data_IF_926100342751
#
_entry.id   IF_926100342751
#
_cell.length_a   1.000
_cell.length_b   1.000
_cell.length_c   1.000
_cell.angle_alpha   90.00
_cell.angle_beta   90.00
_cell.angle_gamma   90.00
#
_symmetry.space_group_name_H-M   'P 1'
#
loop_
_entity.id
_entity.type
_entity.pdbx_description
1 polymer ?
#
# COMPACT_ATOMS: atom_id res chain seq x y z
N UNK A 1 43.28 55.28 6.32
CA UNK A 1 41.41 55.20 5.68
C UNK A 1 41.48 54.14 4.90
N UNK A 2 40.52 53.05 5.67
CA UNK A 2 40.48 51.92 4.42
C UNK A 2 38.74 52.02 3.96
N UNK A 3 39.25 52.06 2.68
CA UNK A 3 38.55 51.66 1.98
C UNK A 3 37.37 50.39 1.84
N UNK A 4 36.46 50.52 2.75
CA UNK A 4 35.61 48.84 2.56
C UNK A 4 34.60 48.66 0.90
N UNK A 5 35.47 48.10 0.10
CA UNK A 5 34.53 47.68 -0.82
C UNK A 5 33.15 46.60 -0.90
N UNK A 6 32.46 47.31 -1.02
CA UNK A 6 30.92 46.01 -0.86
C UNK A 6 29.81 47.22 -0.79
N UNK A 7 29.61 48.33 -1.11
CA UNK A 7 28.36 49.37 -1.41
C UNK A 7 27.14 49.11 -2.53
N UNK A 8 28.31 48.14 -4.13
CA UNK A 8 27.51 48.12 -4.91
C UNK A 8 26.73 46.58 -5.02
N UNK A 9 25.91 46.80 -4.09
CA UNK A 9 24.54 45.85 -4.82
C UNK A 9 24.44 46.41 -5.92
N UNK A 10 24.83 45.92 -7.03
CA UNK A 10 24.39 46.23 -8.17
C UNK A 10 22.76 45.97 -8.43
N UNK A 11 21.83 47.48 -8.75
CA UNK A 11 20.35 46.95 -8.04
C UNK A 11 20.18 46.09 -9.56
N UNK A 12 19.54 45.43 -10.10
CA UNK A 12 19.27 44.68 -10.96
C UNK A 12 18.04 45.32 -11.83
N UNK A 13 18.66 45.86 -13.17
CA UNK A 13 17.68 47.22 -13.59
C UNK A 13 16.62 46.05 -14.35
N UNK A 14 15.72 45.31 -13.94
CA UNK A 14 14.49 45.02 -13.82
C UNK A 14 13.11 46.30 -14.15
N UNK A 15 12.95 46.68 -15.49
CA UNK A 15 11.70 47.21 -15.85
C UNK A 15 11.52 48.21 -15.28
N UNK A 16 12.52 49.98 -15.71
CA UNK A 16 12.03 50.96 -15.34
C UNK A 16 10.42 51.26 -15.16
N UNK A 17 9.51 51.32 -13.87
CA UNK A 17 8.39 51.52 -13.94
C UNK A 17 8.40 53.04 -14.13
N UNK A 18 7.67 53.41 -14.76
CA UNK A 18 7.49 55.39 -15.28
C UNK A 18 7.37 55.88 -14.24
N UNK A 19 7.60 55.41 -13.00
CA UNK A 19 7.19 56.32 -11.94
C UNK A 19 7.72 55.80 -10.55
N UNK A 20 8.54 56.33 -10.00
CA UNK A 20 9.16 56.26 -8.61
C UNK A 20 8.22 56.39 -7.51
N UNK A 21 7.96 55.80 -7.19
CA UNK A 21 6.79 56.10 -6.03
C UNK A 21 7.10 56.54 -4.72
N UNK A 22 8.20 56.77 -4.34
CA UNK A 22 9.11 57.91 -3.88
C UNK A 22 8.74 59.23 -3.95
N UNK A 23 9.01 59.40 -5.16
CA UNK A 23 9.04 60.72 -6.08
C UNK A 23 7.33 60.75 -6.00
N UNK A 24 6.65 60.12 -5.50
CA UNK A 24 4.88 60.60 -6.08
C UNK A 24 4.49 60.75 -4.56
N UNK A 25 4.86 60.08 -3.40
CA UNK A 25 4.61 60.16 -2.18
C UNK A 25 5.64 59.83 -1.22
N UNK A 26 5.69 61.16 -0.52
CA UNK A 26 6.57 60.83 1.23
C UNK A 26 6.32 60.38 2.09
N UNK A 27 4.93 59.69 2.03
CA UNK A 27 4.35 58.14 2.86
C UNK A 27 4.55 57.47 2.32
N UNK A 28 5.50 57.06 1.26
CA UNK A 28 5.20 55.73 0.46
C UNK A 28 6.13 54.86 1.20
N UNK A 29 7.54 55.37 1.79
CA UNK A 29 8.18 54.81 2.39
C UNK A 29 7.57 53.79 3.82
N UNK A 30 6.21 54.83 4.71
CA UNK A 30 5.94 54.60 5.61
C UNK A 30 5.20 53.21 5.65
N UNK A 31 4.12 53.23 4.18
CA UNK A 31 3.50 52.20 3.25
C UNK A 31 4.78 50.97 3.05
N UNK A 32 5.59 51.41 2.83
CA UNK A 32 6.54 50.01 2.94
C UNK A 32 6.95 49.93 3.61
N UNK A 33 7.21 50.20 4.55
CA UNK A 33 7.61 49.76 5.45
C UNK A 33 6.51 48.80 6.64
N UNK A 34 5.48 49.47 6.62
CA UNK A 34 4.59 48.59 7.48
C UNK A 34 3.67 47.34 6.49
N UNK A 35 3.83 47.52 4.94
CA UNK A 35 3.39 46.00 4.00
C UNK A 35 4.93 45.01 4.66
N UNK A 36 5.91 45.93 4.14
CA UNK A 36 6.69 44.37 4.61
C UNK A 36 6.77 43.82 5.79
N UNK A 37 6.79 44.10 7.07
CA UNK A 37 6.21 44.17 8.20
C UNK A 37 5.27 43.35 8.26
N UNK A 38 4.22 43.49 7.92
CA UNK A 38 2.59 42.38 7.59
C UNK A 38 3.38 41.42 7.25
N UNK A 39 3.80 41.49 5.77
CA UNK A 39 4.19 40.49 4.65
C UNK A 39 5.79 39.23 5.43
N UNK A 40 6.48 40.03 6.48
CA UNK A 40 7.29 39.47 7.46
C UNK A 40 6.34 38.70 8.46
N UNK A 41 5.59 38.98 8.90
CA UNK A 41 5.31 38.48 10.42
C UNK A 41 3.93 37.54 9.31
N UNK A 42 3.63 37.24 8.55
CA UNK A 42 2.49 36.47 7.75
C UNK A 42 3.43 35.47 7.86
N UNK A 43 4.19 35.52 7.12
CA UNK A 43 5.39 34.74 6.33
C UNK A 43 5.89 33.74 7.59
N UNK A 44 5.90 34.35 8.87
CA UNK A 44 6.63 33.85 9.98
C UNK A 44 5.38 32.65 10.66
N UNK A 45 4.54 33.08 10.90
CA UNK A 45 2.99 32.49 11.25
C UNK A 45 3.02 31.51 10.37
N UNK A 46 2.77 31.77 9.12
CA UNK A 46 2.46 30.90 7.67
C UNK A 46 3.53 29.32 8.39
N UNK A 47 5.11 29.88 8.49
CA UNK A 47 6.32 29.23 8.81
C UNK A 47 5.83 27.72 9.94
N UNK A 48 5.91 29.22 11.05
CA UNK A 48 5.30 28.31 12.30
C UNK A 48 4.02 27.13 12.28
N UNK A 49 2.90 27.50 12.00
CA UNK A 49 1.81 26.91 11.48
C UNK A 49 2.31 25.26 10.85
N UNK A 50 3.41 25.31 9.78
CA UNK A 50 3.72 24.36 9.14
C UNK A 50 4.86 23.54 9.71
N UNK A 51 5.46 24.42 10.31
CA UNK A 51 6.60 23.47 11.14
C UNK A 51 6.21 21.63 11.44
N UNK A 52 5.59 21.60 11.80
CA UNK A 52 5.43 20.14 12.31
C UNK A 52 4.88 19.22 11.29
N UNK A 53 4.35 19.60 9.89
CA UNK A 53 4.17 19.07 8.35
C UNK A 53 5.90 18.89 7.73
N UNK A 54 6.54 20.16 7.72
CA UNK A 54 7.96 20.11 7.36
C UNK A 54 8.74 19.06 7.95
N UNK A 55 8.35 18.68 9.58
CA UNK A 55 9.63 17.90 10.22
C UNK A 55 9.04 16.65 9.81
N UNK A 56 7.56 16.04 9.68
CA UNK A 56 7.01 14.91 9.19
C UNK A 56 7.38 14.51 8.01
N UNK A 57 7.48 15.60 7.30
CA UNK A 57 7.95 15.47 5.92
C UNK A 57 9.67 14.97 5.66
N UNK A 58 10.36 15.80 6.16
CA UNK A 58 11.80 14.97 6.31
C UNK A 58 12.06 13.69 7.20
N UNK A 59 10.95 13.49 8.19
CA UNK A 59 11.61 12.00 8.68
C UNK A 59 10.72 10.80 7.79
N UNK A 60 9.90 11.56 7.17
CA UNK A 60 9.12 10.44 5.79
C UNK A 60 10.62 10.35 4.80
N UNK A 61 11.29 11.23 4.58
CA UNK A 61 11.96 11.38 3.40
C UNK A 61 13.47 10.34 4.15
N UNK A 62 13.43 10.96 5.02
CA UNK A 62 14.61 10.15 5.72
C UNK A 62 14.60 8.86 6.22
N UNK A 63 13.02 8.17 6.39
CA UNK A 63 13.03 6.43 6.21
C UNK A 63 12.75 6.25 4.54
N UNK A 64 12.58 6.68 3.86
CA UNK A 64 12.33 6.87 2.56
C UNK A 64 13.92 6.19 2.08
N UNK A 65 14.94 7.22 2.11
CA UNK A 65 15.79 6.67 2.28
C UNK A 65 16.89 5.89 2.67
N UNK A 66 16.48 5.62 4.42
CA UNK A 66 16.88 4.43 4.65
C UNK A 66 16.35 2.92 4.23
N UNK A 67 15.11 3.11 3.60
CA UNK A 67 14.34 1.76 3.14
C UNK A 67 14.97 1.61 1.40
N UNK A 68 15.44 3.07 0.92
CA UNK A 68 15.99 2.80 -0.45
C UNK A 68 17.28 2.14 -0.07
N UNK A 69 18.23 2.21 0.80
CA UNK A 69 19.46 2.30 0.97
C UNK A 69 19.82 0.53 1.22
N UNK A 70 18.58 0.24 2.54
CA UNK A 70 18.50 -1.48 2.29
C UNK A 70 17.57 -2.11 1.68
N UNK A 71 17.53 -1.79 0.36
CA UNK A 71 16.53 -2.16 -0.95
C UNK A 71 17.73 -3.13 -1.08
N UNK A 72 17.49 -4.44 -1.29
CA UNK A 72 17.98 -5.68 -2.23
C UNK A 72 17.27 -5.71 -3.19
N UNK A 73 17.47 -5.12 -4.18
CA UNK A 73 16.66 -5.79 -5.49
C UNK A 73 16.62 -7.09 -6.10
N UNK A 74 15.35 -7.51 -5.99
CA UNK A 74 14.89 -9.26 -6.40
C UNK A 74 15.92 -9.56 -7.77
N UNK A 75 16.18 -10.01 -7.73
CA UNK A 75 17.56 -10.81 -8.85
C UNK A 75 16.66 -11.94 -10.10
N UNK A 76 15.49 -12.24 -9.82
CA UNK A 76 14.47 -12.74 -10.62
C UNK A 76 12.92 -12.34 -10.44
N UNK A 77 12.39 -12.52 -11.54
CA UNK A 77 10.61 -12.36 -11.62
C UNK A 77 10.24 -13.65 -10.45
N UNK A 78 10.56 -14.55 -9.91
CA UNK A 78 9.96 -15.05 -9.21
C UNK A 78 10.29 -15.42 -7.73
N UNK A 79 11.88 -14.33 -7.47
CA UNK A 79 12.09 -14.41 -6.36
C UNK A 79 11.22 -13.04 -5.99
N UNK A 80 10.85 -12.15 -6.70
CA UNK A 80 9.75 -10.70 -6.25
C UNK A 80 8.28 -11.28 -6.25
N UNK A 81 7.78 -12.05 -6.98
CA UNK A 81 6.75 -12.70 -6.42
C UNK A 81 6.35 -13.65 -5.06
N UNK A 82 7.52 -14.41 -4.66
CA UNK A 82 7.25 -14.85 -3.76
C UNK A 82 8.09 -13.33 -2.76
N UNK A 83 8.59 -12.91 -2.93
CA UNK A 83 8.40 -11.10 -1.65
C UNK A 83 7.16 -10.74 -1.74
N UNK A 84 6.43 -10.42 -2.96
CA UNK A 84 5.18 -9.69 -3.07
C UNK A 84 4.49 -10.16 -1.95
N UNK A 85 3.84 -11.62 -2.17
CA UNK A 85 3.06 -12.58 -1.49
C UNK A 85 3.43 -12.58 0.18
N UNK A 86 4.82 -12.75 -0.10
CA UNK A 86 5.18 -12.70 1.93
C UNK A 86 4.64 -11.44 2.41
N UNK A 87 4.56 -10.28 1.66
CA UNK A 87 4.63 -8.98 2.46
C UNK A 87 2.77 -8.92 2.36
N UNK A 88 2.31 -9.41 1.58
CA UNK A 88 0.66 -9.12 1.07
C UNK A 88 0.65 -10.20 2.60
N UNK A 89 0.79 -11.10 3.17
CA UNK A 89 0.59 -11.94 4.22
C UNK A 89 0.96 -11.30 5.33
N UNK A 90 2.00 -10.97 5.53
CA UNK A 90 2.34 -10.04 6.47
C UNK A 90 1.48 -8.79 6.96
N UNK A 91 1.37 -8.31 5.60
CA UNK A 91 0.03 -7.03 5.89
C UNK A 91 -1.08 -7.28 6.33
N UNK A 92 -1.68 -8.67 5.83
CA UNK A 92 -3.06 -9.16 6.32
C UNK A 92 -2.99 -9.91 7.71
N UNK A 93 -1.52 -10.16 8.10
CA UNK A 93 -1.33 -10.35 9.49
C UNK A 93 -1.68 -9.74 10.50
N UNK A 94 -0.81 -8.48 10.10
CA UNK A 94 -0.68 -6.62 10.61
C UNK A 94 -1.91 -6.03 11.16
N UNK A 95 -2.69 -6.09 10.02
CA UNK A 95 -4.31 -6.08 9.84
C UNK A 95 -5.26 -6.49 11.35
N UNK A 96 -4.75 -8.01 10.57
CA UNK A 96 -5.85 -8.77 11.67
C UNK A 96 -5.13 -8.52 13.09
N UNK A 97 -4.49 -8.61 13.32
CA UNK A 97 -3.51 -8.06 14.68
C UNK A 97 -4.20 -6.82 15.17
N UNK A 98 -4.20 -5.56 14.63
CA UNK A 98 -4.38 -4.61 14.54
C UNK A 98 -6.18 -4.86 15.47
N UNK A 99 -6.95 -5.46 13.89
CA UNK A 99 -8.69 -5.66 14.64
C UNK A 99 -8.76 -6.11 15.71
N UNK A 100 -7.84 -7.45 16.29
CA UNK A 100 -8.09 -8.29 17.78
C UNK A 100 -8.09 -7.04 18.46
N UNK A 101 -6.73 -6.60 18.97
CA UNK A 101 -6.43 -5.27 19.98
C UNK A 101 -7.44 -4.29 19.80
N UNK A 102 -8.22 -4.05 18.89
CA UNK A 102 -9.16 -3.17 18.73
C UNK A 102 -9.95 -3.94 19.43
N UNK A 103 -10.80 -5.15 19.60
CA UNK A 103 -12.05 -5.72 19.56
C UNK A 103 -11.64 -6.01 21.78
N UNK A 104 -10.02 -6.39 21.08
CA UNK A 104 -10.07 -5.97 23.02
C UNK A 104 -9.54 -5.18 24.09
N UNK A 105 -9.42 -4.20 23.36
CA UNK A 105 -9.36 -2.65 24.24
C UNK A 105 -10.82 -2.25 24.19
N UNK A 106 -12.16 -2.77 23.33
CA UNK A 106 -13.35 -2.49 23.37
C UNK A 106 -13.98 -3.47 24.37
N UNK A 107 -13.56 -4.64 24.49
CA UNK A 107 -14.10 -5.43 25.77
C UNK A 107 -13.38 -5.66 27.15
N UNK A 108 -12.55 -4.71 27.18
CA UNK A 108 -11.53 -3.85 28.46
C UNK A 108 -12.36 -2.51 28.90
N UNK A 109 -12.69 -2.10 27.68
CA UNK A 109 -13.26 -0.97 28.06
C UNK A 109 -14.46 -0.90 28.75
N UNK A 110 -15.46 -2.12 27.64
CA UNK A 110 -17.11 -2.28 28.68
C UNK A 110 -16.74 -2.78 29.80
N UNK A 111 -15.82 -4.19 30.40
CA UNK A 111 -15.42 -4.19 31.77
C UNK A 111 -15.04 -3.46 32.33
N UNK A 112 -14.86 -1.82 32.65
CA UNK A 112 -14.20 -0.95 33.01
C UNK A 112 -15.28 -0.03 33.18
N UNK A 113 -16.01 -0.26 32.25
CA UNK A 113 -17.58 1.00 32.36
C UNK A 113 -18.96 0.01 33.35
N UNK A 114 -18.45 -1.56 33.24
CA UNK A 114 -19.54 -2.57 33.77
C UNK A 114 -19.22 -2.10 35.59
N UNK A 115 -17.71 -2.15 36.21
CA UNK A 115 -17.50 -2.24 37.17
C UNK A 115 -17.37 -0.76 37.99
N UNK A 116 -17.97 0.25 37.11
CA UNK A 116 -18.33 1.69 37.47
C UNK A 116 -19.92 1.91 37.96
N UNK A 117 -20.46 0.80 37.41
CA UNK A 117 -21.79 0.88 37.73
C UNK A 117 -21.96 -0.03 39.22
N UNK A 118 -22.49 0.58 40.74
CA UNK A 118 -22.69 -0.13 40.94
C UNK A 118 -24.01 -1.05 41.09
N UNK A 119 -23.99 -2.20 40.51
CA UNK A 119 -25.30 -3.11 40.67
C UNK A 119 -24.80 -3.72 41.76
N UNK A 120 -25.70 -3.36 42.70
CA UNK A 120 -26.27 -4.65 43.78
C UNK A 120 -26.42 -5.69 43.13
N UNK A 121 -25.91 -6.77 42.28
CA UNK A 121 -26.02 -7.81 42.42
C UNK A 121 -25.87 -8.52 43.60
N UNK A 122 -26.78 -9.30 43.98
CA UNK A 122 -26.70 -9.85 45.29
C UNK A 122 -26.00 -10.92 44.74
N UNK A 123 -24.71 -11.77 45.23
CA UNK A 123 -24.18 -12.63 44.75
C UNK A 123 -24.95 -13.91 45.74
N UNK A 124 -25.91 -14.15 44.74
CA UNK A 124 -26.20 -15.78 45.02
C UNK A 124 -25.25 -16.51 45.08
N UNK A 125 -24.91 -17.38 46.23
CA UNK A 125 -24.15 -18.20 46.38
C UNK A 125 -24.96 -19.63 46.26
N UNK A 126 -25.49 -19.91 45.84
CA UNK A 126 -26.79 -21.13 45.45
C UNK A 126 -25.97 -21.56 44.15
N UNK A 127 -25.58 -22.39 44.27
CA UNK A 127 -24.97 -23.16 42.94
C UNK A 127 -26.24 -24.10 42.69
N UNK A 128 -26.96 -23.73 41.93
CA UNK A 128 -28.36 -24.14 41.26
C UNK A 128 -27.96 -25.41 39.94
N UNK A 129 -26.87 -25.14 39.74
CA UNK A 129 -26.66 -26.21 38.73
C UNK A 129 -26.18 -27.34 39.31
N UNK A 130 -26.69 -29.01 39.09
CA UNK A 130 -25.96 -30.49 39.11
C UNK A 130 -25.26 -30.13 38.25
N UNK A 131 -23.96 -31.13 38.68
CA UNK A 131 -22.83 -31.64 37.77
C UNK A 131 -23.48 -32.01 36.69
N UNK A 132 -24.39 -32.79 36.54
CA UNK A 132 -25.05 -33.63 36.04
C UNK A 132 -25.38 -32.03 34.58
N UNK A 133 -26.05 -31.26 35.32
CA UNK A 133 -26.08 -29.90 34.01
C UNK A 133 -25.22 -29.71 33.38
N UNK A 134 -24.03 -29.01 34.59
CA UNK A 134 -22.70 -28.52 33.86
C UNK A 134 -22.19 -29.40 32.91
N UNK A 135 -21.96 -30.68 33.23
CA UNK A 135 -21.37 -31.93 31.90
C UNK A 135 -22.45 -31.75 30.95
N UNK A 136 -23.85 -31.85 30.56
CA UNK A 136 -24.76 -31.92 29.77
C UNK A 136 -24.60 -30.25 28.44
N UNK A 137 -24.20 -29.49 29.68
CA UNK A 137 -24.44 -28.00 28.89
C UNK A 137 -22.39 -27.93 27.68
N UNK A 138 -21.54 -28.35 28.90
CA UNK A 138 -20.46 -28.71 28.49
C UNK A 138 -20.32 -29.66 26.11
N UNK A 139 -20.72 -30.41 27.16
CA UNK A 139 -21.01 -31.49 25.40
C UNK A 139 -22.06 -31.22 24.69
N UNK A 140 -23.11 -30.11 24.65
CA UNK A 140 -23.62 -29.30 23.93
C UNK A 140 -22.88 -28.50 23.08
N UNK A 141 -22.12 -27.84 23.92
CA UNK A 141 -21.19 -26.60 23.51
C UNK A 141 -20.02 -27.44 22.75
N UNK A 142 -19.41 -28.52 23.29
CA UNK A 142 -18.47 -29.20 22.50
C UNK A 142 -19.47 -29.89 21.05
N UNK A 143 -20.53 -30.33 21.12
CA UNK A 143 -21.52 -30.32 19.67
C UNK A 143 -21.62 -29.41 18.92
N UNK A 144 -21.75 -28.37 19.55
CA UNK A 144 -22.38 -26.96 18.61
C UNK A 144 -20.45 -26.44 18.19
N UNK A 145 -19.68 -26.70 18.70
CA UNK A 145 -18.46 -26.44 18.23
C UNK A 145 -17.77 -27.27 17.07
N UNK A 146 -18.09 -28.72 17.32
CA UNK A 146 -18.25 -29.66 15.97
C UNK A 146 -18.96 -29.16 15.12
N UNK A 147 -20.32 -29.18 15.19
CA UNK A 147 -21.14 -28.64 14.17
C UNK A 147 -20.27 -27.27 13.51
N UNK A 148 -19.93 -26.06 14.10
CA UNK A 148 -19.54 -24.88 13.13
C UNK A 148 -18.06 -25.14 12.81
N UNK A 149 -17.13 -26.23 13.19
CA UNK A 149 -16.27 -26.48 12.64
C UNK A 149 -16.33 -27.53 11.30
N UNK A 150 -17.56 -28.22 11.35
CA UNK A 150 -17.53 -29.38 10.21
C UNK A 150 -18.20 -27.95 8.99
N UNK A 151 -19.04 -26.79 9.46
CA UNK A 151 -19.68 -25.87 8.09
C UNK A 151 -18.65 -25.24 7.73
N UNK A 152 -18.05 -24.80 8.53
CA UNK A 152 -16.50 -24.13 8.13
C UNK A 152 -15.77 -24.66 7.34
N UNK A 153 -15.19 -26.52 7.62
CA UNK A 153 -14.58 -26.67 6.57
C UNK A 153 -14.86 -27.47 5.36
N UNK A 154 -16.96 -27.76 5.09
CA UNK A 154 -17.24 -27.69 4.06
C UNK A 154 -17.67 -26.50 3.33
N UNK A 155 -17.42 -25.02 3.26
CA UNK A 155 -17.61 -23.75 3.00
C UNK A 155 -16.02 -23.65 2.50
N UNK A 156 -14.90 -24.21 3.07
CA UNK A 156 -13.71 -23.66 3.00
C UNK A 156 -13.02 -25.01 1.58
N UNK A 157 -13.73 -25.63 1.94
CA UNK A 157 -13.82 -26.76 0.85
C UNK A 157 -14.46 -26.36 -0.52
N UNK A 158 -15.77 -25.90 -0.66
CA UNK A 158 -16.30 -25.25 -1.33
C UNK A 158 -14.75 -24.13 -2.32
N UNK A 159 -14.75 -23.27 -1.18
CA UNK A 159 -14.13 -22.17 -1.86
C UNK A 159 -13.16 -22.93 -2.42
N UNK A 160 -11.92 -23.39 -1.82
CA UNK A 160 -10.73 -24.33 -2.59
C UNK A 160 -11.07 -24.91 -3.76
N UNK A 161 -12.41 -25.78 -3.98
CA UNK A 161 -12.56 -26.20 -5.35
C UNK A 161 -12.82 -25.18 -6.28
N UNK A 162 -13.67 -24.00 -5.84
CA UNK A 162 -14.46 -22.75 -6.78
C UNK A 162 -12.83 -22.33 -7.39
N UNK A 163 -11.96 -22.44 -6.66
CA UNK A 163 -10.58 -21.58 -6.90
C UNK A 163 -9.37 -22.44 -7.88
N UNK A 164 -9.62 -23.48 -7.18
CA UNK A 164 -9.07 -24.52 -8.54
C UNK A 164 -9.94 -24.66 -9.62
N UNK A 165 -10.90 -24.62 -9.89
CA UNK A 165 -11.40 -24.62 -11.14
C UNK A 165 -11.14 -23.26 -12.00
N UNK A 166 -11.35 -22.21 -11.49
CA UNK A 166 -11.09 -20.79 -12.10
C UNK A 166 -9.64 -20.98 -12.42
N UNK A 167 -8.41 -21.33 -11.38
CA UNK A 167 -7.21 -21.38 -11.88
C UNK A 167 -6.79 -22.52 -13.06
N UNK A 168 -7.92 -23.69 -13.25
CA UNK A 168 -7.92 -24.86 -14.87
C UNK A 168 -8.46 -24.13 -15.53
N UNK A 169 -9.51 -22.91 -15.69
CA UNK A 169 -10.09 -22.18 -17.01
C UNK A 169 -9.52 -21.34 -17.58
N UNK A 170 -8.01 -20.71 -16.42
CA UNK A 170 -7.25 -19.75 -17.08
C UNK A 170 -5.90 -20.28 -17.42
N UNK A 171 -5.42 -21.68 -17.20
CA UNK A 171 -4.65 -22.37 -17.90
C UNK A 171 -4.97 -22.94 -19.24
N UNK A 172 -6.32 -22.95 -19.29
CA UNK A 172 -7.20 -23.44 -20.29
C UNK A 172 -7.09 -22.65 -21.11
N UNK A 173 -7.88 -21.36 -21.50
CA UNK A 173 -7.46 -20.46 -22.11
C UNK A 173 -6.05 -19.29 -22.60
N UNK A 174 -5.00 -20.08 -21.67
CA UNK A 174 -3.55 -19.77 -22.18
C UNK A 174 -3.17 -20.93 -22.75
N UNK A 175 -3.26 -22.21 -22.90
CA UNK A 175 -3.30 -22.94 -23.36
C UNK A 175 -3.83 -22.90 -24.67
N UNK A 176 -4.99 -22.36 -25.12
CA UNK A 176 -5.58 -21.80 -26.09
C UNK A 176 -5.18 -20.70 -27.31
N UNK A 177 -4.48 -20.16 -26.53
CA UNK A 177 -4.13 -18.53 -27.10
C UNK A 177 -2.73 -19.16 -27.61
N UNK A 178 -2.13 -19.68 -26.93
CA UNK A 178 -0.84 -20.42 -27.04
C UNK A 178 -0.76 -21.27 -28.38
N UNK A 179 -1.95 -22.15 -28.91
CA UNK A 179 -2.34 -22.78 -30.01
C UNK A 179 -2.49 -21.74 -31.02
N UNK A 180 -3.12 -20.92 -30.70
CA UNK A 180 -3.61 -19.90 -31.87
C UNK A 180 -2.16 -19.31 -32.33
N UNK A 181 -1.77 -18.75 -31.32
CA UNK A 181 -0.46 -18.35 -32.23
C UNK A 181 0.53 -19.12 -32.70
N UNK A 182 0.65 -20.60 -32.41
CA UNK A 182 1.41 -21.80 -32.79
C UNK A 182 0.49 -22.11 -34.47
N UNK A 183 -0.73 -21.95 -33.95
CA UNK A 183 -1.56 -22.08 -35.75
C UNK A 183 -1.17 -20.89 -36.33
N UNK A 184 -1.29 -19.34 -36.24
CA UNK A 184 -0.89 -18.26 -36.85
C UNK A 184 0.50 -18.47 -37.44
N UNK A 185 1.86 -18.42 -36.20
CA UNK A 185 3.23 -18.61 -37.03
C UNK A 185 3.45 -19.84 -38.04
N UNK A 186 2.45 -20.83 -37.42
CA UNK A 186 2.69 -22.12 -39.00
C UNK A 186 2.25 -21.50 -40.13
N UNK A 187 0.99 -20.68 -40.49
CA UNK A 187 0.29 -20.37 -41.39
C UNK A 187 1.62 -19.48 -41.83
N UNK A 188 1.91 -18.35 -40.87
CA UNK A 188 2.69 -17.33 -41.63
C UNK A 188 4.17 -18.25 -42.57
N UNK A 189 4.62 -19.17 -41.78
CA UNK A 189 5.61 -20.11 -41.73
C UNK A 189 5.18 -20.52 -43.43
N UNK A 190 4.10 -21.40 -43.65
CA UNK A 190 3.80 -21.75 -45.03
C UNK A 190 3.77 -20.59 -45.77
N UNK A 191 3.50 -19.63 -46.18
CA UNK A 191 3.32 -18.50 -46.85
C UNK A 191 4.39 -17.92 -47.01
N UNK A 192 5.66 -17.43 -46.28
CA UNK A 192 7.23 -17.04 -46.13
C UNK A 192 7.53 -18.15 -46.69
N UNK A 193 7.87 -19.47 -46.76
CA UNK A 193 8.58 -20.22 -47.61
C UNK A 193 8.40 -20.42 -48.98
N UNK A 194 9.43 -19.78 -50.06
CA UNK A 194 9.08 -20.36 -51.39
C UNK A 194 8.97 -21.63 -51.78
N UNK A 195 8.64 -22.32 -52.75
CA UNK A 195 8.11 -23.69 -53.10
C UNK A 195 9.53 -24.70 -53.01
N UNK A 196 10.57 -24.01 -53.01
CA UNK A 196 12.39 -24.95 -53.23
C UNK A 196 11.85 -24.90 -51.55
N UNK A 197 11.97 -24.14 -50.69
CA UNK A 197 12.42 -24.51 -49.34
C UNK A 197 11.92 -25.86 -48.74
N UNK A 198 10.14 -25.35 -49.41
CA UNK A 198 9.55 -26.88 -48.76
C UNK A 198 10.48 -28.10 -49.02
N UNK A 199 10.46 -28.27 -49.95
CA UNK A 199 11.51 -29.93 -50.60
C UNK A 199 13.06 -29.81 -49.99
N UNK A 200 13.29 -28.71 -49.51
CA UNK A 200 14.77 -29.04 -48.66
C UNK A 200 14.20 -29.04 -46.97
N UNK A 201 13.48 -29.02 -46.45
CA UNK A 201 13.21 -28.94 -45.11
C UNK A 201 12.58 -30.76 -44.93
N UNK A 202 11.60 -30.66 -46.33
CA UNK A 202 11.05 -32.69 -46.41
C UNK A 202 11.76 -33.32 -46.31
N UNK A 203 13.30 -33.02 -47.62
CA UNK A 203 14.22 -33.82 -47.84
C UNK A 203 15.34 -34.11 -46.33
N UNK A 204 15.10 -33.14 -45.21
CA UNK A 204 15.78 -33.15 -44.07
C UNK A 204 17.29 -32.58 -44.52
N UNK A 205 17.24 -31.96 -45.12
CA UNK A 205 18.67 -31.44 -45.51
C UNK A 205 18.87 -30.12 -45.08
N UNK A 206 17.76 -28.91 -44.77
CA UNK A 206 17.74 -27.37 -43.73
C UNK A 206 17.02 -28.53 -42.67
N UNK A 207 17.79 -28.30 -41.22
CA UNK A 207 17.11 -28.22 -40.12
C UNK A 207 17.19 -26.98 -39.44
N UNK A 208 15.85 -26.09 -39.30
CA UNK A 208 15.65 -24.69 -38.83
C UNK A 208 16.44 -24.60 -37.59
N UNK A 209 17.30 -24.28 -37.07
CA UNK A 209 17.72 -23.61 -35.56
C UNK A 209 17.56 -22.45 -35.38
N UNK A 210 16.14 -22.33 -34.79
CA UNK A 210 15.93 -21.78 -33.64
C UNK A 210 16.94 -21.12 -32.91
N UNK A 211 17.40 -19.53 -32.83
CA UNK A 211 18.41 -18.86 -31.94
C UNK A 211 17.17 -18.34 -31.14
N UNK A 212 16.37 -18.96 -29.86
CA UNK A 212 15.65 -18.40 -29.07
C UNK A 212 16.47 -16.86 -28.65
#
# INVERSE_FOLDING_TARGET
>A
MKNDPNSNVKRRAGRKYQFDPQDVSVKFHMVEEFVRERVVNQRNELRQKHIPDRQQRRQLFKRLGEIREAFISPESKDEADVRALSLNSQIVMKSAMKNALKSLLYTIGQAKVALKEPEESEFSTECLTTVEEEMAEKEALEALRELRASAFLAELLEKSKLAVEEQNRSLDEVIAERRRRDEEEAIEEEETLLASDRKLINSGVYRITYKC
#
